data_IF_605777382460
#
_entry.id   IF_605777382460
#
_cell.length_a   1.000
_cell.length_b   1.000
_cell.length_c   1.000
_cell.angle_alpha   90.00
_cell.angle_beta   90.00
_cell.angle_gamma   90.00
#
_symmetry.space_group_name_H-M   'P 1'
#
loop_
_entity.id
_entity.type
_entity.pdbx_description
1 polymer ?
#
# COMPACT_ATOMS: atom_id res chain seq x y z
N UNK A 1 -26.74 16.87 -6.28
CA UNK A 1 -24.95 16.70 -5.65
C UNK A 1 -25.03 15.33 -5.44
N UNK A 2 -23.31 15.16 -6.23
CA UNK A 2 -22.98 14.09 -6.39
C UNK A 2 -22.60 13.24 -5.04
N UNK A 3 -22.72 14.35 -4.11
CA UNK A 3 -21.60 13.87 -3.17
C UNK A 3 -22.75 12.66 -2.28
N UNK A 4 -24.11 13.13 -2.28
CA UNK A 4 -25.57 12.51 -1.67
C UNK A 4 -25.14 10.93 -2.56
N UNK A 5 -25.42 10.84 -3.61
CA UNK A 5 -24.95 9.48 -4.36
C UNK A 5 -23.92 9.32 -3.88
N UNK A 6 -22.52 9.69 -3.51
CA UNK A 6 -21.61 8.81 -2.38
C UNK A 6 -21.84 8.78 -1.09
N UNK A 7 -22.17 7.52 -0.62
CA UNK A 7 -22.31 7.68 1.22
C UNK A 7 -21.08 8.22 1.53
N UNK A 8 -20.76 8.89 2.66
CA UNK A 8 -19.89 8.67 3.36
C UNK A 8 -18.85 7.61 3.57
N UNK A 9 -20.09 6.66 4.16
CA UNK A 9 -19.47 5.55 4.14
C UNK A 9 -19.24 4.73 3.57
N UNK A 10 -19.13 4.85 2.24
CA UNK A 10 -19.14 3.70 1.26
C UNK A 10 -17.14 3.67 0.91
N UNK A 11 -17.29 1.97 1.36
CA UNK A 11 -16.15 1.65 1.32
C UNK A 11 -14.33 2.54 0.07
N UNK A 12 -15.34 2.47 -0.87
CA UNK A 12 -14.60 2.85 -1.83
C UNK A 12 -13.94 4.69 -1.92
N UNK A 13 -15.46 5.21 -0.97
CA UNK A 13 -14.69 6.75 -1.16
C UNK A 13 -14.36 6.56 0.00
N UNK A 14 -14.53 6.09 1.75
CA UNK A 14 -13.35 5.71 2.59
C UNK A 14 -12.32 5.49 2.18
N UNK A 15 -11.45 4.32 1.37
CA UNK A 15 -10.39 4.41 1.02
C UNK A 15 -9.78 5.56 0.46
N UNK A 16 -10.58 6.55 -0.65
CA UNK A 16 -10.04 7.01 -1.24
C UNK A 16 -9.43 8.34 -0.88
N UNK A 17 -10.58 9.07 0.73
CA UNK A 17 -9.80 9.74 0.93
C UNK A 17 -8.78 9.23 2.40
N UNK A 18 -8.90 8.22 2.58
CA UNK A 18 -7.39 8.07 3.79
C UNK A 18 -6.37 7.43 2.90
N UNK A 19 -6.47 6.77 2.08
CA UNK A 19 -5.20 7.11 1.07
C UNK A 19 -4.73 8.09 0.74
N UNK A 20 -5.48 9.60 0.47
CA UNK A 20 -4.66 10.52 0.00
C UNK A 20 -4.07 11.05 1.28
N UNK A 21 -4.95 10.95 2.71
CA UNK A 21 -4.31 11.63 3.71
C UNK A 21 -2.85 10.65 4.05
N UNK A 22 -3.05 9.33 3.78
CA UNK A 22 -1.82 8.89 3.92
C UNK A 22 -0.84 9.47 3.38
N UNK A 23 -1.16 9.56 2.03
CA UNK A 23 0.10 9.63 1.03
C UNK A 23 0.44 11.23 1.79
N UNK A 24 0.10 11.92 2.53
CA UNK A 24 0.19 13.55 3.00
C UNK A 24 1.15 12.94 4.42
N UNK A 25 0.62 12.01 4.79
CA UNK A 25 1.14 11.86 6.32
C UNK A 25 -0.02 12.63 7.17
N UNK A 26 -0.89 12.81 6.96
CA UNK A 26 -2.18 13.11 7.60
C UNK A 26 -3.31 12.47 8.27
N UNK A 27 -3.78 13.39 9.60
CA UNK A 27 -5.08 12.23 9.61
C UNK A 27 -4.93 10.40 9.89
N UNK A 28 -3.44 10.09 10.08
CA UNK A 28 -3.18 8.99 10.34
C UNK A 28 -4.20 7.89 10.90
N UNK A 29 -4.61 8.54 12.35
CA UNK A 29 -5.00 7.48 13.02
C UNK A 29 -6.96 7.30 12.29
N UNK A 30 -7.38 8.72 11.81
CA UNK A 30 -8.51 8.18 11.23
C UNK A 30 -8.55 7.73 9.73
N UNK A 31 -7.89 7.79 9.27
CA UNK A 31 -7.54 6.91 8.02
C UNK A 31 -7.46 5.64 8.61
N UNK A 32 -6.71 5.11 9.79
CA UNK A 32 -6.80 3.73 10.07
C UNK A 32 -7.98 3.33 10.63
N UNK A 33 -9.07 3.94 10.96
CA UNK A 33 -10.06 3.74 11.60
C UNK A 33 -11.71 4.19 10.64
N UNK A 34 -11.30 4.64 9.51
CA UNK A 34 -12.12 4.39 8.41
C UNK A 34 -11.51 3.19 7.76
N UNK A 35 -10.14 2.94 7.19
CA UNK A 35 -9.85 1.62 6.36
C UNK A 35 -10.18 0.72 7.28
N UNK A 36 -10.15 0.32 8.17
CA UNK A 36 -10.72 -0.88 9.37
C UNK A 36 -11.94 -1.12 8.77
N UNK A 37 -12.57 -0.06 9.05
CA UNK A 37 -14.54 0.29 8.84
C UNK A 37 -14.69 -0.38 6.97
N UNK A 38 -13.96 0.01 6.43
CA UNK A 38 -14.44 0.08 5.15
C UNK A 38 -13.81 -2.08 4.93
N UNK A 39 -12.77 -1.97 5.60
CA UNK A 39 -11.94 -3.57 5.63
C UNK A 39 -13.40 -4.81 5.94
N UNK A 40 -13.62 -4.09 7.00
CA UNK A 40 -14.43 -5.51 7.57
C UNK A 40 -15.58 -5.47 6.69
N UNK A 41 -16.41 -3.92 6.09
CA UNK A 41 -17.59 -3.98 5.11
C UNK A 41 -16.93 -4.86 4.07
N UNK A 42 -15.90 -4.86 3.78
CA UNK A 42 -15.75 -5.51 2.45
C UNK A 42 -14.25 -6.66 2.29
N UNK A 43 -14.13 -7.27 3.15
CA UNK A 43 -12.60 -8.33 3.68
C UNK A 43 -12.05 -8.05 1.93
N UNK A 44 -12.60 -9.16 0.99
CA UNK A 44 -12.30 -9.37 -0.38
C UNK A 44 -11.57 -7.95 -1.25
N UNK A 45 -11.57 -7.23 -0.35
CA UNK A 45 -11.18 -6.06 -1.25
C UNK A 45 -9.38 -5.55 -1.04
N UNK A 46 -8.47 -6.07 -2.22
CA UNK A 46 -7.59 -6.35 -1.89
C UNK A 46 -6.80 -4.61 -1.86
N UNK A 47 -7.53 -3.73 -2.36
CA UNK A 47 -7.09 -2.78 -2.59
C UNK A 47 -7.41 -1.84 -1.30
N UNK A 48 -8.62 -1.89 -0.41
CA UNK A 48 -8.28 -1.61 1.19
C UNK A 48 -7.90 -1.84 1.95
N UNK A 49 -7.31 -3.49 1.85
CA UNK A 49 -6.34 -3.91 2.45
C UNK A 49 -5.12 -3.46 2.35
N UNK A 50 -4.84 -3.36 1.33
CA UNK A 50 -3.17 -2.47 0.70
C UNK A 50 -3.17 -1.05 1.31
N UNK A 51 -4.57 -0.14 1.17
CA UNK A 51 -4.51 1.03 1.99
C UNK A 51 -4.52 1.07 3.36
N UNK A 52 -5.00 -0.07 4.02
CA UNK A 52 -5.02 -0.05 5.58
C UNK A 52 -3.20 -0.78 6.17
N UNK A 53 -2.91 -1.71 5.13
CA UNK A 53 -1.12 -1.92 5.06
C UNK A 53 -0.30 -0.49 4.72
N UNK A 54 -0.16 0.62 4.31
CA UNK A 54 -0.05 1.19 3.98
C UNK A 54 0.14 2.26 5.38
N UNK A 55 -1.20 2.53 5.84
CA UNK A 55 -1.61 3.28 6.91
C UNK A 55 -0.68 2.76 8.12
N UNK A 56 -0.64 1.39 8.29
CA UNK A 56 -0.12 0.75 9.64
C UNK A 56 1.77 1.17 9.25
N UNK A 57 2.25 1.11 8.14
CA UNK A 57 3.47 1.65 7.85
C UNK A 57 3.75 2.71 8.17
N UNK A 58 2.96 3.57 7.35
CA UNK A 58 3.52 5.17 8.32
C UNK A 58 3.35 5.30 9.99
N UNK A 59 2.35 4.46 10.38
CA UNK A 59 2.69 4.48 11.92
C UNK A 59 3.76 3.64 12.48
N UNK A 60 4.47 3.15 11.54
CA UNK A 60 5.64 2.37 12.05
C UNK A 60 5.40 1.22 12.75
N UNK A 61 3.89 0.81 12.39
CA UNK A 61 3.94 -0.89 12.60
C UNK A 61 4.20 -1.76 11.11
N UNK A 62 5.71 -1.80 11.24
CA UNK A 62 6.31 -2.09 10.25
C UNK A 62 6.07 -3.94 10.10
N UNK A 63 5.83 -4.84 11.03
CA UNK A 63 5.37 -6.48 11.30
C UNK A 63 4.25 -6.52 10.82
N UNK A 64 3.24 -5.69 11.23
CA UNK A 64 1.66 -5.77 11.00
C UNK A 64 1.54 -5.18 9.51
N UNK A 65 2.20 -4.37 9.34
CA UNK A 65 2.02 -3.69 7.89
C UNK A 65 2.35 -4.95 6.65
N UNK A 66 3.98 -5.39 7.46
CA UNK A 66 3.76 -6.59 5.77
C UNK A 66 3.25 -7.67 5.94
N UNK A 67 2.96 -8.43 6.83
CA UNK A 67 1.58 -9.39 7.04
C UNK A 67 0.69 -9.04 6.30
N UNK A 68 -0.11 -7.63 6.72
CA UNK A 68 -1.64 -7.04 5.88
C UNK A 68 -0.63 -6.77 4.02
N UNK A 69 0.69 -6.77 3.86
CA UNK A 69 0.55 -6.43 2.55
C UNK A 69 0.96 -7.48 1.77
N UNK A 70 1.74 -8.74 2.73
CA UNK A 70 1.68 -10.34 1.78
C UNK A 70 0.09 -10.31 1.97
N UNK A 71 -0.93 -10.52 2.44
CA UNK A 71 -2.17 -10.75 1.81
C UNK A 71 -2.49 -10.52 0.99
N UNK A 72 -2.04 -8.93 0.64
CA UNK A 72 -3.00 -8.56 -0.36
C UNK A 72 -2.17 -9.26 -1.52
N UNK A 73 -0.61 -9.14 -1.88
CA UNK A 73 -0.03 -9.78 -2.69
C UNK A 73 -0.76 -11.47 -2.72
N UNK A 74 -0.85 -11.93 -2.02
CA UNK A 74 -2.15 -13.34 -2.33
C UNK A 74 -2.95 -13.07 -3.12
N UNK A 75 -4.28 -11.99 -2.53
CA UNK A 75 -5.70 -11.73 -3.01
C UNK A 75 -5.12 -10.96 -4.41
N UNK A 76 -3.87 -10.16 -4.61
CA UNK A 76 -3.90 -10.09 -6.50
C UNK A 76 -2.43 -9.61 -6.38
N UNK A 77 -2.27 -11.46 -7.10
CA UNK A 77 -0.27 -11.35 -7.31
C UNK A 77 0.25 -10.07 -8.35
N UNK A 78 -0.73 -9.77 -9.36
CA UNK A 78 0.19 -8.87 -10.38
C UNK A 78 0.11 -7.51 -10.10
N UNK A 79 -0.14 -7.06 -8.40
CA UNK A 79 -0.30 -5.34 -8.69
C UNK A 79 1.27 -5.16 -8.22
N UNK A 80 1.82 -4.30 -9.38
CA UNK A 80 2.75 -3.89 -8.81
C UNK A 80 3.26 -2.94 -7.80
N UNK A 81 1.63 -1.91 -7.74
CA UNK A 81 2.11 -0.79 -6.42
C UNK A 81 2.20 -1.40 -5.43
N UNK A 82 1.15 -2.72 -4.93
CA UNK A 82 1.45 -2.87 -3.90
C UNK A 82 2.73 -4.21 -3.54
N UNK A 83 3.34 -4.63 -4.79
CA UNK A 83 4.75 -5.15 -4.46
C UNK A 83 5.74 -4.17 -3.85
N UNK A 84 5.89 -2.80 -4.52
CA UNK A 84 6.51 -1.98 -4.46
C UNK A 84 6.43 -1.48 -2.79
N UNK A 85 4.98 -1.41 -2.48
CA UNK A 85 4.88 -1.02 -0.83
C UNK A 85 5.64 -2.12 0.13
N UNK A 86 5.41 -3.69 -0.45
CA UNK A 86 6.02 -4.41 0.67
C UNK A 86 7.24 -4.20 0.24
N UNK A 87 8.36 -3.70 -0.69
CA UNK A 87 9.42 -3.86 -0.70
C UNK A 87 10.22 -2.14 0.26
N UNK A 88 9.59 -1.57 0.12
CA UNK A 88 9.38 -0.18 1.08
C UNK A 88 9.86 -0.94 2.40
N UNK A 89 8.69 -1.51 3.21
CA UNK A 89 7.95 -2.46 4.13
C UNK A 89 8.80 -3.13 5.20
N UNK A 90 9.16 -3.77 3.87
CA UNK A 90 10.92 -5.20 4.36
C UNK A 90 12.23 -4.38 4.50
N UNK A 91 12.39 -3.44 3.45
CA UNK A 91 13.63 -2.39 3.51
C UNK A 91 13.02 -1.39 5.04
N UNK A 92 12.25 -1.23 5.80
CA UNK A 92 11.96 -0.65 6.65
C UNK A 92 12.52 -1.48 8.00
N UNK A 93 12.08 -2.68 7.87
CA UNK A 93 12.44 -3.99 8.66
C UNK A 93 13.74 -4.26 8.26
N UNK A 94 14.63 -3.33 8.14
CA UNK A 94 16.14 -4.23 7.80
C UNK A 94 16.34 -5.29 7.16
N UNK A 95 15.09 -5.93 6.39
CA UNK A 95 15.32 -6.96 5.37
C UNK A 95 15.26 -6.49 3.48
N UNK A 96 16.88 -6.33 3.56
CA UNK A 96 17.03 -6.02 2.56
C UNK A 96 17.17 -6.52 1.11
N UNK A 97 16.98 -8.03 1.42
CA UNK A 97 17.22 -8.88 0.18
C UNK A 97 15.53 -9.03 -0.25
N UNK A 98 14.78 -9.65 1.02
CA UNK A 98 13.31 -9.34 0.39
C UNK A 98 13.06 -7.63 -0.08
N UNK A 99 13.43 -6.60 0.44
CA UNK A 99 12.90 -5.48 -0.30
C UNK A 99 13.63 -5.52 -1.77
N UNK A 100 14.70 -5.86 -2.09
CA UNK A 100 14.99 -5.76 -3.66
C UNK A 100 14.13 -6.51 -4.65
N UNK A 101 13.98 -7.75 -4.02
CA UNK A 101 13.41 -8.81 -4.71
C UNK A 101 11.98 -8.43 -4.88
N UNK A 102 11.37 -7.91 -3.88
CA UNK A 102 10.01 -7.41 -4.08
C UNK A 102 10.15 -6.10 -5.50
N UNK A 103 10.85 -5.14 -5.25
CA UNK A 103 11.29 -4.30 -5.82
C UNK A 103 11.28 -4.47 -7.12
N UNK A 104 11.84 -5.43 -7.33
CA UNK A 104 12.21 -6.40 -8.84
C UNK A 104 11.37 -7.14 -9.26
N UNK A 105 10.24 -7.54 -8.71
CA UNK A 105 9.34 -7.76 -9.37
C UNK A 105 8.13 -7.03 -9.52
N UNK A 106 8.18 -6.04 -8.62
CA UNK A 106 7.47 -4.70 -9.09
C UNK A 106 7.59 -3.93 -10.23
N UNK A 107 8.83 -4.32 -10.52
CA UNK A 107 9.33 -2.95 -12.14
C UNK A 107 8.83 -4.15 -12.68
N UNK A 108 9.31 -5.51 -13.14
CA UNK A 108 8.77 -6.37 -13.97
C UNK A 108 7.30 -6.29 -14.25
N UNK A 109 6.66 -6.21 -13.11
CA UNK A 109 5.01 -6.02 -13.54
C UNK A 109 4.30 -4.61 -13.71
N UNK A 110 5.37 -3.49 -13.53
CA UNK A 110 4.62 -2.37 -13.63
C UNK A 110 4.29 -1.68 -14.63
N UNK A 111 3.04 -1.70 -15.03
CA UNK A 111 2.64 -1.12 -15.93
C UNK A 111 2.71 0.32 -16.08
N UNK A 112 2.85 1.22 -17.60
CA UNK A 112 3.02 2.75 -17.36
C UNK A 112 2.05 3.52 -16.85
N UNK A 113 0.73 3.01 -16.71
CA UNK A 113 -0.02 4.05 -15.87
C UNK A 113 0.28 3.71 -14.61
N UNK A 114 0.43 2.77 -13.90
CA UNK A 114 1.49 2.60 -12.34
C UNK A 114 1.98 3.82 -12.25
N UNK A 115 3.17 4.18 -13.29
CA UNK A 115 4.13 5.39 -12.76
C UNK A 115 5.17 5.10 -11.71
N UNK A 116 5.34 3.96 -11.43
CA UNK A 116 6.68 3.67 -10.71
C UNK A 116 7.70 3.37 -10.95
N UNK A 117 8.05 2.91 -12.02
CA UNK A 117 9.32 2.32 -12.47
C UNK A 117 10.09 2.94 -12.31
N UNK A 118 10.41 4.48 -12.69
CA UNK A 118 11.81 5.32 -12.27
C UNK A 118 12.20 5.55 -10.90
N UNK A 119 10.70 5.06 -10.01
CA UNK A 119 11.24 5.18 -8.86
C UNK A 119 11.93 3.75 -8.04
N UNK A 120 11.36 2.92 -8.41
CA UNK A 120 11.52 1.45 -8.26
C UNK A 120 13.12 1.04 -9.08
N UNK A 121 13.58 1.94 -9.91
CA UNK A 121 15.13 2.23 -10.57
C UNK A 121 15.72 2.50 -9.22
N UNK A 122 15.40 3.78 -9.19
CA UNK A 122 16.03 4.58 -8.06
C UNK A 122 16.75 3.93 -6.89
N UNK A 123 15.45 3.36 -6.08
CA UNK A 123 15.39 2.40 -5.01
C UNK A 123 16.63 1.66 -5.30
N UNK A 124 16.26 0.81 -6.41
CA UNK A 124 17.46 -0.38 -6.85
C UNK A 124 18.68 -0.20 -6.83
N UNK A 125 19.04 1.12 -7.65
CA UNK A 125 20.22 1.49 -7.91
C UNK A 125 20.61 1.72 -6.48
N UNK A 126 19.96 2.52 -5.58
CA UNK A 126 20.46 3.42 -4.66
C UNK A 126 20.52 2.01 -3.06
N UNK A 127 20.07 1.11 -2.92
CA UNK A 127 20.00 0.23 -1.87
C UNK A 127 20.71 -1.72 -2.63
N UNK A 128 20.85 -1.26 -3.78
CA UNK A 128 21.40 -2.61 -4.42
C UNK A 128 23.22 -2.61 -4.19
N UNK A 129 23.61 -1.98 -4.33
CA UNK A 129 24.97 -1.60 -3.85
C UNK A 129 25.44 -1.21 -2.65
N UNK A 130 24.51 -0.94 -2.13
CA UNK A 130 25.09 -0.74 -0.36
C UNK A 130 24.78 -1.84 0.36
#
# INVERSE_FOLDING_TARGET
MISLDLKPDSPNVLNYLAYGWIEKDENIDLSLNMLEEAYEANPNSYYILDSLAWAHYKKNNLELAAELMEKVIDMAPGEAISLDHLGDIYFSLNRKREAIFFWNQAKDLAKPEDNINENIIEKLENYYEG
#
